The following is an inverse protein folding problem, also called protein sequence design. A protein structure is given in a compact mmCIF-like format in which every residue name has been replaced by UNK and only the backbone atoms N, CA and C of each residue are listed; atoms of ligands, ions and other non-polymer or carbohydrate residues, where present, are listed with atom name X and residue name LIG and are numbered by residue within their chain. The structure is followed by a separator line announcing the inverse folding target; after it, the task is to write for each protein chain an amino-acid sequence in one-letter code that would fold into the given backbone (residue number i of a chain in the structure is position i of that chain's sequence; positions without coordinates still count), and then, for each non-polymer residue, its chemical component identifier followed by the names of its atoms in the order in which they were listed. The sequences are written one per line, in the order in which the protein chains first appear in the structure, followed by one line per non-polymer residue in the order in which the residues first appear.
data_IF_413424110233
#
_entry.id   IF_413424110233
#
_cell.length_a   1.000
_cell.length_b   1.000
_cell.length_c   1.000
_cell.angle_alpha   90.00
_cell.angle_beta   90.00
_cell.angle_gamma   90.00
#
_symmetry.space_group_name_H-M   'P 1'
#
loop_
_entity.id
_entity.type
_entity.pdbx_description
1 polymer ?
#
# COMPACT_ATOMS: atom_id res chain seq x y z
N UNK A 1 59.39 -33.35 -3.95
CA UNK A 1 58.65 -32.80 -5.45
C UNK A 1 56.96 -33.00 -4.40
N UNK A 2 56.73 -31.73 -4.01
CA UNK A 2 56.75 -30.76 -4.73
C UNK A 2 55.98 -30.10 -5.84
N UNK A 3 54.54 -29.58 -5.28
CA UNK A 3 53.81 -28.39 -6.05
C UNK A 3 51.94 -28.86 -5.91
N UNK A 4 51.49 -27.68 -5.10
CA UNK A 4 50.26 -27.19 -4.96
C UNK A 4 49.97 -26.42 -6.55
N UNK A 5 48.47 -26.84 -6.75
CA UNK A 5 47.82 -26.41 -7.51
C UNK A 5 46.68 -26.90 -8.49
N UNK A 6 45.62 -26.85 -8.15
CA UNK A 6 44.20 -26.79 -9.07
C UNK A 6 43.16 -26.16 -8.32
N UNK A 7 43.50 -24.97 -8.09
CA UNK A 7 42.69 -23.94 -8.40
C UNK A 7 40.52 -24.38 -8.00
N UNK A 8 40.04 -23.92 -7.32
CA UNK A 8 39.78 -22.61 -7.40
C UNK A 8 38.17 -22.46 -8.35
N UNK A 9 37.38 -23.26 -8.00
CA UNK A 9 36.37 -23.03 -9.16
C UNK A 9 34.57 -23.63 -8.37
N UNK A 10 33.77 -22.73 -7.62
CA UNK A 10 33.09 -21.75 -8.38
C UNK A 10 32.43 -21.42 -7.16
N UNK A 11 33.38 -20.46 -6.42
CA UNK A 11 32.47 -19.60 -5.40
C UNK A 11 32.95 -18.39 -5.90
N UNK A 12 31.82 -18.19 -6.83
CA UNK A 12 31.26 -16.74 -6.88
C UNK A 12 30.09 -16.35 -6.99
N UNK A 13 29.21 -16.35 -5.36
CA UNK A 13 28.18 -15.84 -5.47
C UNK A 13 28.08 -14.68 -6.44
N UNK A 14 26.80 -15.12 -7.24
CA UNK A 14 26.24 -14.24 -8.59
C UNK A 14 25.94 -13.05 -7.62
N UNK A 15 26.68 -11.67 -7.94
CA UNK A 15 26.65 -10.68 -7.30
C UNK A 15 25.43 -10.31 -6.83
N UNK A 16 24.94 -10.54 -5.82
CA UNK A 16 23.50 -8.97 -5.06
C UNK A 16 24.76 -7.71 -5.63
N UNK A 17 24.96 -7.62 -6.49
CA UNK A 17 25.47 -6.58 -7.64
C UNK A 17 23.62 -5.41 -7.49
N UNK A 18 23.11 -4.76 -6.76
CA UNK A 18 22.40 -3.73 -6.64
C UNK A 18 22.77 -2.82 -7.57
N UNK A 19 22.16 -2.65 -8.34
CA UNK A 19 22.78 -2.13 -9.89
C UNK A 19 23.14 -1.11 -9.58
N UNK A 20 24.57 -0.51 -9.72
CA UNK A 20 24.66 0.91 -9.57
C UNK A 20 24.18 1.80 -9.99
N UNK A 21 24.02 2.69 -9.32
CA UNK A 21 23.51 4.26 -9.38
C UNK A 21 23.92 4.44 -10.93
N UNK A 22 25.04 4.19 -11.98
CA UNK A 22 25.23 4.46 -12.86
C UNK A 22 24.42 3.83 -14.05
N UNK A 23 24.38 2.05 -13.76
CA UNK A 23 23.40 1.62 -14.78
C UNK A 23 21.89 2.25 -14.34
N UNK A 24 21.28 1.79 -13.23
CA UNK A 24 20.32 2.99 -13.06
C UNK A 24 19.93 4.19 -14.10
N UNK A 25 20.70 4.98 -13.84
CA UNK A 25 20.30 6.23 -14.71
C UNK A 25 20.60 5.82 -15.94
N UNK A 26 21.60 5.13 -16.58
CA UNK A 26 21.68 5.10 -18.12
C UNK A 26 20.62 3.81 -18.43
N UNK A 27 19.74 2.74 -17.57
CA UNK A 27 18.81 2.39 -18.18
C UNK A 27 17.21 3.67 -18.27
N UNK A 28 17.11 4.12 -17.51
CA UNK A 28 16.35 5.12 -17.62
C UNK A 28 16.74 6.07 -19.40
N UNK A 29 17.57 6.38 -18.84
CA UNK A 29 18.33 7.36 -20.51
C UNK A 29 17.83 6.58 -21.67
N UNK A 30 18.31 5.08 -21.66
CA UNK A 30 18.10 4.22 -22.63
C UNK A 30 16.27 4.36 -23.25
N UNK A 31 15.72 3.87 -21.46
CA UNK A 31 14.01 3.93 -22.11
C UNK A 31 13.70 5.49 -22.51
N UNK A 32 13.74 6.18 -22.04
CA UNK A 32 13.31 7.50 -22.37
C UNK A 32 14.25 7.39 -23.75
N UNK A 33 15.00 7.48 -24.57
CA UNK A 33 15.59 8.06 -25.69
C UNK A 33 15.09 6.86 -26.52
N UNK A 34 14.64 5.81 -26.13
CA UNK A 34 13.98 4.64 -27.27
C UNK A 34 12.56 4.90 -27.73
N UNK A 35 12.00 5.65 -26.30
CA UNK A 35 10.57 6.24 -26.50
C UNK A 35 10.48 7.57 -27.12
N UNK A 36 11.32 8.53 -27.26
CA UNK A 36 11.30 9.72 -27.79
C UNK A 36 11.37 9.64 -29.73
N UNK A 37 11.25 8.21 -30.00
CA UNK A 37 11.51 7.64 -31.62
C UNK A 37 10.14 7.76 -32.23
N UNK A 38 9.06 8.99 -32.08
CA UNK A 38 7.65 9.17 -32.67
C UNK A 38 7.09 10.32 -32.63
N UNK A 39 7.46 11.70 -32.65
CA UNK A 39 7.16 12.70 -31.90
C UNK A 39 8.14 13.85 -33.02
N UNK A 40 8.78 13.90 -33.97
CA UNK A 40 9.59 15.06 -34.65
C UNK A 40 8.90 15.08 -35.96
N UNK A 41 8.10 16.31 -36.72
CA UNK A 41 8.09 17.17 -37.86
C UNK A 41 6.96 17.80 -37.63
N UNK A 42 6.82 19.14 -37.10
CA UNK A 42 6.39 20.21 -37.97
C UNK A 42 7.50 21.35 -37.39
N UNK A 43 8.04 22.19 -37.84
CA UNK A 43 8.51 23.14 -37.70
C UNK A 43 8.69 23.89 -39.11
N UNK A 44 7.94 25.17 -38.96
CA UNK A 44 8.48 26.18 -39.69
C UNK A 44 7.68 27.74 -39.81
N UNK A 45 8.00 28.60 -39.68
CA UNK A 45 7.54 30.11 -39.54
C UNK A 45 6.91 31.20 -41.04
N UNK A 46 5.73 31.48 -40.84
CA UNK A 46 5.71 32.54 -42.45
C UNK A 46 3.59 33.20 -41.44
N UNK A 47 3.79 34.17 -40.56
CA UNK A 47 4.19 35.39 -41.20
C UNK A 47 2.55 36.15 -41.43
N UNK A 48 2.32 37.29 -40.37
CA UNK A 48 1.43 38.55 -40.40
C UNK A 48 -0.10 38.43 -40.44
N UNK A 49 -0.60 39.32 -39.38
CA UNK A 49 -2.08 40.14 -39.65
C UNK A 49 -3.08 39.62 -39.24
N UNK A 50 -4.40 40.13 -38.85
CA UNK A 50 -4.37 41.17 -38.10
C UNK A 50 -4.50 40.76 -36.92
N UNK A 51 -4.70 42.07 -35.48
CA UNK A 51 -5.79 41.93 -34.40
C UNK A 51 -6.84 41.87 -34.27
N UNK A 52 -8.17 41.62 -33.75
CA UNK A 52 -9.54 41.95 -34.14
C UNK A 52 -9.88 42.88 -33.15
N UNK A 53 -10.22 43.47 -33.94
CA UNK A 53 -10.57 44.75 -33.31
C UNK A 53 -12.39 44.53 -32.39
N UNK A 54 -12.53 45.34 -31.67
CA UNK A 54 -13.81 44.92 -30.30
C UNK A 54 -14.47 45.82 -31.00
N UNK A 55 -15.60 44.55 -30.98
CA UNK A 55 -17.29 44.68 -31.40
C UNK A 55 -17.89 45.75 -30.39
N UNK A 56 -18.54 47.19 -30.64
CA UNK A 56 -19.97 47.39 -29.73
C UNK A 56 -20.19 46.77 -28.92
N UNK A 57 -20.29 47.26 -27.41
CA UNK A 57 -20.95 46.34 -26.67
C UNK A 57 -22.84 46.95 -26.84
N UNK A 58 -23.61 45.71 -26.93
CA UNK A 58 -24.98 45.84 -27.15
C UNK A 58 -25.80 45.88 -25.49
N UNK A 59 -25.84 46.76 -25.19
CA UNK A 59 -26.54 46.86 -23.47
C UNK A 59 -27.59 46.26 -23.39
N UNK A 60 -27.38 45.28 -22.88
CA UNK A 60 -28.54 44.49 -22.04
C UNK A 60 -28.93 45.19 -20.87
N UNK A 61 -30.54 45.70 -20.70
CA UNK A 61 -31.07 46.12 -19.40
C UNK A 61 -30.48 45.37 -18.06
N UNK A 62 -30.10 46.03 -17.27
CA UNK A 62 -29.86 45.28 -16.18
C UNK A 62 -31.31 44.73 -15.27
N UNK A 63 -31.56 44.05 -14.92
CA UNK A 63 -32.43 43.49 -13.98
C UNK A 63 -32.63 44.26 -12.93
N UNK A 64 -34.15 45.06 -12.46
CA UNK A 64 -33.91 45.84 -11.51
C UNK A 64 -34.27 44.96 -10.26
N UNK A 65 -33.40 45.09 -9.06
CA UNK A 65 -33.12 43.73 -7.85
C UNK A 65 -34.35 44.07 -7.15
N UNK A 66 -35.32 43.36 -7.26
CA UNK A 66 -36.17 43.44 -6.33
C UNK A 66 -35.83 43.05 -4.58
N UNK A 67 -36.28 44.11 -3.68
CA UNK A 67 -36.08 44.49 -2.24
C UNK A 67 -35.47 42.99 -1.69
N UNK A 68 -34.59 42.52 -1.40
CA UNK A 68 -34.24 41.58 -0.43
C UNK A 68 -35.05 40.94 0.49
N UNK A 69 -35.99 40.16 1.16
CA UNK A 69 -36.73 40.22 1.84
C UNK A 69 -35.87 40.59 3.41
N UNK A 70 -36.08 41.11 4.23
CA UNK A 70 -36.06 41.34 5.84
C UNK A 70 -35.31 40.20 6.28
N UNK A 71 -34.50 40.39 7.06
CA UNK A 71 -34.54 38.20 8.00
C UNK A 71 -34.72 38.20 8.85
N UNK A 72 -35.92 37.17 8.89
CA UNK A 72 -37.01 36.34 9.77
C UNK A 72 -36.20 36.38 10.86
N UNK A 73 -36.75 36.32 12.07
CA UNK A 73 -35.89 36.20 13.18
C UNK A 73 -36.07 35.08 13.68
N UNK A 74 -34.70 34.08 13.37
CA UNK A 74 -33.85 32.83 13.89
C UNK A 74 -35.00 32.63 14.84
N UNK A 75 -35.52 31.33 15.02
CA UNK A 75 -36.56 31.27 16.16
C UNK A 75 -35.13 31.02 17.26
N UNK A 76 -35.01 31.70 18.78
CA UNK A 76 -33.82 31.20 19.49
C UNK A 76 -34.39 30.45 20.12
N UNK A 77 -33.67 29.21 19.80
CA UNK A 77 -33.43 27.55 20.13
C UNK A 77 -33.45 27.91 21.58
N UNK A 78 -34.81 27.40 21.93
CA UNK A 78 -35.22 26.80 23.27
C UNK A 78 -33.86 26.18 23.69
N UNK A 79 -33.21 26.20 25.07
CA UNK A 79 -32.04 25.09 25.23
C UNK A 79 -32.73 23.88 25.09
N UNK A 80 -31.85 23.03 24.09
CA UNK A 80 -32.09 21.68 23.96
C UNK A 80 -31.98 21.38 25.47
N UNK A 81 -33.05 20.29 25.97
CA UNK A 81 -32.79 19.41 27.02
C UNK A 81 -31.37 18.97 26.96
N UNK A 82 -30.24 19.53 28.13
CA UNK A 82 -29.53 18.71 28.33
C UNK A 82 -29.46 17.36 27.84
N UNK A 83 -29.41 16.75 26.99
CA UNK A 83 -28.90 15.25 27.09
C UNK A 83 -28.63 14.94 28.18
N UNK A 84 -28.54 14.68 29.42
CA UNK A 84 -27.91 13.81 30.38
C UNK A 84 -27.25 12.31 30.10
N UNK A 85 -26.30 11.97 29.17
CA UNK A 85 -26.43 10.66 29.07
C UNK A 85 -27.30 9.88 29.66
N UNK A 86 -27.94 9.15 29.61
CA UNK A 86 -28.89 8.28 30.08
C UNK A 86 -27.72 7.12 30.22
N UNK A 87 -26.64 7.33 31.46
CA UNK A 87 -26.51 6.43 31.89
C UNK A 87 -27.22 4.99 32.00
N UNK A 88 -26.63 4.00 30.68
CA UNK A 88 -27.20 2.59 30.65
C UNK A 88 -26.75 2.14 32.08
N UNK A 89 -26.85 1.51 32.75
CA UNK A 89 -26.06 1.24 34.13
C UNK A 89 -25.70 -0.05 33.38
N UNK A 90 -24.05 0.28 33.74
CA UNK A 90 -22.79 -0.76 33.44
C UNK A 90 -23.48 -1.94 34.05
N UNK A 91 -23.47 -3.02 33.37
CA UNK A 91 -24.53 -3.90 33.18
C UNK A 91 -24.06 -4.68 34.99
N UNK A 92 -24.38 -4.66 35.62
CA UNK A 92 -23.65 -5.45 37.05
C UNK A 92 -22.97 -6.00 36.76
N UNK A 93 -21.81 -6.27 37.83
CA UNK A 93 -20.78 -7.68 37.40
C UNK A 93 -21.84 -9.05 37.96
N UNK A 94 -21.83 -9.44 36.93
CA UNK A 94 -22.21 -10.69 36.61
C UNK A 94 -21.28 -11.61 37.91
N UNK A 95 -22.31 -12.50 38.76
CA UNK A 95 -21.36 -12.63 40.60
C UNK A 95 -20.52 -13.71 39.05
N UNK A 96 -19.27 -13.06 39.91
CA UNK A 96 -18.05 -13.94 39.75
C UNK A 96 -18.21 -15.53 40.42
N UNK A 97 -18.51 -15.89 39.81
CA UNK A 97 -18.81 -17.38 40.46
C UNK A 97 -17.53 -17.84 40.79
N UNK A 98 -17.07 -17.51 42.21
CA UNK A 98 -15.91 -18.20 43.07
C UNK A 98 -16.34 -19.76 42.69
N UNK A 99 -15.00 -20.49 41.70
CA UNK A 99 -15.19 -21.69 41.05
C UNK A 99 -15.80 -22.58 42.29
N UNK A 100 -16.80 -23.08 42.07
CA UNK A 100 -17.01 -24.04 43.15
C UNK A 100 -15.79 -25.37 43.00
N UNK A 101 -15.20 -26.08 43.89
CA UNK A 101 -14.94 -26.70 44.02
C UNK A 101 -14.92 -28.18 43.60
N UNK A 102 -13.92 -27.81 42.45
CA UNK A 102 -14.42 -29.18 40.91
C UNK A 102 -14.97 -30.14 41.95
N UNK A 103 -15.85 -30.94 41.56
CA UNK A 103 -16.12 -32.87 41.85
C UNK A 103 -14.57 -33.51 41.60
N UNK A 104 -14.33 -33.72 43.02
CA UNK A 104 -13.20 -34.44 42.63
C UNK A 104 -13.01 -35.44 41.45
N UNK A 105 -12.74 -35.10 40.40
CA UNK A 105 -12.57 -35.97 39.24
C UNK A 105 -12.20 -37.81 39.68
N UNK A 106 -13.56 -38.09 39.88
CA UNK A 106 -13.26 -40.16 40.08
C UNK A 106 -12.52 -39.89 38.52
N UNK A 107 -11.41 -40.56 38.26
CA UNK A 107 -10.34 -41.08 36.75
C UNK A 107 -11.16 -41.97 36.15
N UNK A 108 -12.43 -41.44 35.43
CA UNK A 108 -12.84 -42.59 35.09
C UNK A 108 -13.03 -41.72 33.29
N UNK A 109 -12.60 -41.95 32.27
CA UNK A 109 -12.60 -41.73 30.73
C UNK A 109 -11.72 -40.23 30.69
N UNK A 110 -10.59 -40.06 30.79
CA UNK A 110 -9.89 -39.29 29.94
C UNK A 110 -9.01 -39.95 28.22
N UNK A 111 -8.87 -41.61 28.90
CA UNK A 111 -8.80 -42.39 27.89
C UNK A 111 -9.21 -42.16 25.93
N UNK A 112 -10.48 -41.81 26.10
CA UNK A 112 -10.97 -41.69 24.54
C UNK A 112 -11.23 -40.54 23.71
N UNK A 113 -10.43 -39.76 23.90
CA UNK A 113 -9.85 -38.43 23.25
C UNK A 113 -8.82 -38.57 22.83
N UNK A 114 -7.17 -39.39 23.30
CA UNK A 114 -6.73 -39.44 22.56
C UNK A 114 -6.38 -40.67 21.92
N UNK A 115 -7.32 -41.64 21.72
CA UNK A 115 -7.28 -43.07 20.78
C UNK A 115 -7.51 -42.21 19.04
N UNK A 116 -7.62 -40.99 18.90
CA UNK A 116 -7.89 -40.37 17.07
C UNK A 116 -6.38 -40.05 17.04
N UNK A 117 -5.12 -40.27 17.83
CA UNK A 117 -3.84 -40.13 18.03
C UNK A 117 -3.37 -41.36 17.87
N UNK A 118 -4.04 -42.79 18.68
CA UNK A 118 -3.85 -44.02 18.43
C UNK A 118 -3.93 -45.01 16.70
N UNK A 119 -5.30 -44.06 15.83
CA UNK A 119 -5.23 -44.88 14.66
C UNK A 119 -4.39 -43.73 13.86
N UNK A 120 -3.21 -42.87 14.26
CA UNK A 120 -2.47 -42.56 13.45
C UNK A 120 -1.17 -43.03 13.96
N UNK A 121 -0.89 -44.23 14.74
CA UNK A 121 0.47 -44.66 14.77
C UNK A 121 0.59 -45.81 13.87
N UNK A 122 1.89 -45.04 12.74
CA UNK A 122 3.00 -46.10 12.53
C UNK A 122 2.54 -46.52 11.51
N UNK A 123 1.86 -46.43 9.79
CA UNK A 123 2.23 -46.77 8.86
C UNK A 123 3.49 -45.99 8.13
N UNK A 124 4.66 -46.55 8.35
CA UNK A 124 5.61 -45.70 6.84
C UNK A 124 5.19 -45.12 6.09
N UNK A 125 4.72 -43.84 6.23
CA UNK A 125 4.37 -42.88 5.22
C UNK A 125 5.76 -42.96 4.33
N UNK A 126 5.26 -43.41 3.26
CA UNK A 126 6.02 -44.17 2.06
C UNK A 126 6.12 -42.75 1.15
N UNK A 127 7.18 -41.57 1.21
CA UNK A 127 7.29 -40.47 0.51
C UNK A 127 7.25 -41.00 -1.28
N UNK A 128 6.97 -41.93 -1.80
CA UNK A 128 6.73 -42.71 -2.35
C UNK A 128 4.96 -43.01 -2.72
N UNK A 129 3.94 -42.94 -1.84
CA UNK A 129 2.85 -42.68 -1.97
C UNK A 129 2.22 -41.53 -2.20
N UNK A 130 1.75 -40.58 -3.33
CA UNK A 130 1.19 -39.42 -2.59
C UNK A 130 -0.27 -39.62 -2.85
N UNK A 131 -0.47 -38.52 -1.95
CA UNK A 131 -2.13 -38.70 -2.00
C UNK A 131 -2.82 -38.34 -3.16
N UNK A 132 -2.46 -37.16 -3.62
CA UNK A 132 -2.84 -36.93 -5.13
C UNK A 132 -1.58 -37.64 -6.30
N UNK A 133 -2.61 -37.86 -7.49
CA UNK A 133 -1.95 -38.06 -8.93
C UNK A 133 -1.41 -36.94 -9.43
N UNK A 134 -0.20 -36.81 -9.57
CA UNK A 134 0.76 -36.04 -10.56
C UNK A 134 0.30 -35.32 -11.58
N UNK A 135 -0.49 -35.76 -12.25
CA UNK A 135 -1.23 -34.55 -13.13
C UNK A 135 -2.36 -33.64 -12.41
N UNK A 136 -3.06 -33.81 -11.37
CA UNK A 136 -3.41 -33.36 -10.36
C UNK A 136 -2.84 -32.13 -9.88
N UNK A 137 -1.59 -32.23 -8.96
CA UNK A 137 -0.21 -31.61 -8.69
C UNK A 137 -0.16 -30.62 -9.24
N UNK A 138 0.32 -31.18 -10.69
CA UNK A 138 0.58 -30.33 -11.98
C UNK A 138 -0.35 -29.21 -12.36
N UNK A 139 -1.85 -29.70 -12.69
CA UNK A 139 -2.74 -28.82 -12.85
C UNK A 139 -2.86 -27.65 -11.80
N UNK A 140 -2.98 -28.21 -10.21
CA UNK A 140 -3.15 -27.28 -9.54
C UNK A 140 -1.89 -26.19 -9.15
N UNK A 141 -0.94 -26.81 -9.63
CA UNK A 141 0.89 -25.66 -9.30
C UNK A 141 0.65 -24.79 -10.26
N UNK A 142 -0.41 -25.10 -11.94
CA UNK A 142 -0.32 -24.33 -13.19
C UNK A 142 -1.65 -23.52 -12.88
N UNK A 143 -2.71 -23.83 -12.37
CA UNK A 143 -3.52 -22.81 -11.88
C UNK A 143 -3.32 -22.08 -10.77
N UNK A 144 -2.31 -21.90 -9.72
CA UNK A 144 -1.53 -21.32 -9.10
C UNK A 144 -0.73 -20.11 -9.47
N UNK A 145 -0.04 -20.74 -10.44
CA UNK A 145 1.09 -19.73 -11.16
C UNK A 145 0.37 -18.84 -11.86
N UNK A 146 -0.64 -19.14 -12.76
CA UNK A 146 -1.68 -18.50 -13.66
C UNK A 146 -2.34 -17.42 -12.50
N UNK A 147 -3.15 -17.43 -11.54
CA UNK A 147 -3.55 -16.54 -10.82
C UNK A 147 -2.48 -15.70 -9.97
N UNK A 148 -1.22 -16.52 -9.58
CA UNK A 148 -0.42 -15.50 -9.28
C UNK A 148 0.18 -14.53 -10.06
N UNK A 149 0.43 -14.93 -11.54
CA UNK A 149 0.58 -14.05 -12.49
C UNK A 149 -0.03 -13.49 -12.89
N UNK A 150 -1.61 -13.53 -13.07
CA UNK A 150 -2.70 -12.92 -12.99
C UNK A 150 -2.87 -11.35 -11.59
N UNK A 151 -2.56 -11.44 -10.32
CA UNK A 151 -2.34 -10.71 -9.43
C UNK A 151 -0.94 -10.33 -9.87
N UNK A 152 0.35 -10.69 -9.94
CA UNK A 152 0.93 -9.73 -10.03
C UNK A 152 1.46 -8.81 -11.39
N UNK A 153 0.87 -9.28 -12.63
CA UNK A 153 1.72 -8.88 -13.85
C UNK A 153 0.30 -8.14 -14.43
N UNK A 154 -0.54 -7.56 -13.56
CA UNK A 154 -1.74 -6.74 -13.71
C UNK A 154 -0.99 -5.91 -14.85
N UNK A 155 -2.34 -5.65 -15.67
CA UNK A 155 -2.18 -4.69 -16.72
C UNK A 155 -1.93 -3.48 -16.30
N UNK A 156 -1.09 -2.74 -17.51
CA UNK A 156 -0.83 -1.47 -17.49
C UNK A 156 -3.02 -0.73 -17.33
N UNK A 157 -3.20 -0.62 -15.90
CA UNK A 157 -4.72 -0.19 -15.53
C UNK A 157 -4.71 -0.49 -13.52
N UNK A 158 -3.87 0.17 -13.25
CA UNK A 158 -3.66 -0.33 -11.66
C UNK A 158 -4.37 -0.37 -10.63
N UNK A 159 -5.54 -0.31 -10.70
CA UNK A 159 -6.94 -0.10 -9.57
C UNK A 159 -7.51 -1.28 -9.24
N UNK A 160 -7.28 -2.60 -10.14
CA UNK A 160 -7.95 -3.51 -8.88
C UNK A 160 -6.88 -4.47 -8.13
N UNK A 161 -5.57 -3.98 -8.30
CA UNK A 161 -4.58 -5.07 -7.37
C UNK A 161 -5.16 -4.59 -5.92
N UNK A 162 -4.58 -5.40 -4.68
CA UNK A 162 -4.43 -5.07 -3.53
C UNK A 162 -3.64 -3.65 -3.10
N UNK A 163 -2.37 -4.11 -3.73
CA UNK A 163 -1.77 -3.37 -3.84
C UNK A 163 -1.97 -1.76 -3.97
N UNK A 164 -2.48 -1.59 -5.57
CA UNK A 164 -3.25 -0.10 -5.92
C UNK A 164 -4.35 0.24 -4.77
N UNK A 165 -5.01 -0.65 -4.59
CA UNK A 165 -5.89 -0.27 -3.17
C UNK A 165 -5.32 0.51 -2.08
N UNK A 166 -4.28 -0.23 -1.44
CA UNK A 166 -3.05 0.18 -0.17
C UNK A 166 -2.71 1.24 -0.42
N UNK A 167 -2.19 1.51 -1.72
CA UNK A 167 -1.43 2.65 -2.26
C UNK A 167 -2.26 3.79 -2.22
N UNK A 168 -3.53 3.57 -3.05
CA UNK A 168 -4.21 4.91 -3.12
C UNK A 168 -4.95 4.93 -1.64
N UNK A 169 -5.06 4.37 -0.60
CA UNK A 169 -5.47 4.68 1.17
C UNK A 169 -3.83 5.64 1.68
N UNK A 170 -2.37 5.10 1.46
CA UNK A 170 -1.27 5.51 2.27
C UNK A 170 -0.76 6.55 1.52
N UNK A 171 -1.05 6.76 0.18
CA UNK A 171 -0.50 8.01 -0.16
C UNK A 171 -1.15 9.57 0.50
N UNK A 172 -2.46 9.43 0.16
CA UNK A 172 -2.85 10.92 1.52
C UNK A 172 -2.26 10.82 3.09
N UNK A 173 -2.35 10.15 3.45
CA UNK A 173 -1.41 9.87 4.65
C UNK A 173 -0.26 10.03 4.96
N UNK A 174 0.92 9.88 4.06
CA UNK A 174 2.12 9.63 4.13
C UNK A 174 2.43 11.49 3.55
N UNK A 175 1.45 11.86 1.98
CA UNK A 175 1.62 13.40 1.81
C UNK A 175 1.41 14.18 3.04
N UNK A 176 0.09 13.95 3.85
CA UNK A 176 -0.04 14.69 4.95
C UNK A 176 1.30 14.90 6.30
N UNK A 177 1.99 13.49 5.91
CA UNK A 177 2.80 13.57 7.19
C UNK A 177 4.25 14.19 6.76
N UNK A 178 4.33 13.95 5.32
CA UNK A 178 5.88 14.56 4.65
C UNK A 178 5.46 16.21 4.63
N UNK A 179 4.37 16.76 4.20
CA UNK A 179 3.81 18.40 4.30
C UNK A 179 4.20 18.68 6.02
N UNK A 180 3.71 18.15 7.04
CA UNK A 180 4.23 18.60 8.39
C UNK A 180 5.82 18.76 8.49
N UNK A 181 6.64 17.55 8.65
CA UNK A 181 7.58 16.94 9.49
C UNK A 181 9.01 17.27 8.24
N UNK A 182 8.55 16.91 7.26
CA UNK A 182 9.89 17.13 5.76
C UNK A 182 10.35 18.32 6.28
N UNK A 183 10.17 19.53 6.48
CA UNK A 183 10.96 21.05 6.73
C UNK A 183 11.70 20.95 7.44
N UNK A 184 11.00 20.41 9.11
CA UNK A 184 12.21 20.16 9.86
C UNK A 184 13.44 18.67 9.91
N UNK A 185 13.23 17.97 8.84
CA UNK A 185 13.88 16.92 8.98
C UNK A 185 15.35 17.32 8.09
N UNK A 186 14.43 18.10 6.73
CA UNK A 186 15.59 18.96 5.72
C UNK A 186 16.60 20.11 6.46
N UNK A 187 15.56 20.62 7.87
CA UNK A 187 16.97 21.82 8.10
C UNK A 187 17.75 21.11 9.08
N UNK A 188 17.39 19.69 10.11
CA UNK A 188 18.29 19.12 10.75
C UNK A 188 19.89 18.74 10.05
N UNK A 189 19.01 18.32 8.88
CA UNK A 189 20.02 17.40 7.68
C UNK A 189 21.12 18.28 6.78
N UNK A 190 20.81 19.92 6.98
CA UNK A 190 21.35 20.61 6.26
C UNK A 190 22.29 21.41 7.38
N UNK A 191 21.61 21.67 8.40
CA UNK A 191 22.72 22.03 9.63
C UNK A 191 23.43 21.36 10.38
N UNK A 192 23.64 20.27 10.00
CA UNK A 192 24.16 18.71 10.33
C UNK A 192 25.78 18.92 9.16
N UNK A 193 24.89 18.87 7.94
CA UNK A 193 26.13 18.71 6.64
C UNK A 193 26.83 20.19 6.61
N UNK A 194 26.06 21.34 7.07
CA UNK A 194 26.73 22.80 6.91
C UNK A 194 28.10 22.69 8.07
N UNK A 195 27.56 22.27 9.10
CA UNK A 195 28.10 21.99 10.37
C UNK A 195 29.45 21.49 10.26
N UNK A 196 29.93 20.39 9.43
CA UNK A 196 30.07 19.24 8.72
C UNK A 196 31.49 19.75 8.32
N UNK A 197 30.87 21.00 7.18
CA UNK A 197 31.39 21.63 6.05
C UNK A 197 32.47 22.37 6.36
N UNK A 198 32.23 23.24 7.29
CA UNK A 198 32.35 24.15 8.51
C UNK A 198 33.55 23.88 9.29
N UNK A 199 33.50 22.80 9.63
CA UNK A 199 34.65 21.67 10.65
C UNK A 199 35.92 21.54 9.78
N UNK A 200 35.21 21.28 8.23
CA UNK A 200 36.44 20.47 7.44
C UNK A 200 37.63 21.53 6.90
N UNK A 201 36.91 22.98 6.77
CA UNK A 201 37.32 24.41 6.22
C UNK A 201 38.29 25.37 7.23
#
# INVERSE_FOLDING_TARGET
MGANKLAGSMSDTASDEEPTMEEILASIRRIISDDDGEGEAESAAEEAAPTPEPVPEEVVPEPEFAPEPEPTPEPEIAPEPEVVPEIEPEPAPLPVQEPEPAPAQADEDEDDVFDLTEFATEQPVNPADPIVSEPVEDRASLSFNQLSSMMVSGYVGDENTLEALVRSMLKPMLQGWLDENLPQIVQDAVEREVARIARRK
#
